data_IF_395942728177
#
_entry.id   IF_395942728177
#
_cell.length_a   1.000
_cell.length_b   1.000
_cell.length_c   1.000
_cell.angle_alpha   90.00
_cell.angle_beta   90.00
_cell.angle_gamma   90.00
#
_symmetry.space_group_name_H-M   'P 1'
#
loop_
_entity.id
_entity.type
_entity.pdbx_description
1 polymer ?
#
# COMPACT_ATOMS: atom_id res chain seq x y z
N UNK A 1 -16.16 26.67 19.12
CA UNK A 1 -16.78 25.66 18.94
C UNK A 1 -16.31 25.10 17.71
N UNK A 2 -15.60 24.28 16.78
CA UNK A 2 -15.36 23.87 15.49
C UNK A 2 -16.16 23.28 15.35
N UNK A 3 -16.78 24.44 14.17
CA UNK A 3 -18.10 24.30 13.02
C UNK A 3 -17.59 22.98 12.12
N UNK A 4 -18.34 21.82 12.53
CA UNK A 4 -18.49 20.93 11.64
C UNK A 4 -18.94 20.50 10.53
N UNK A 5 -19.07 20.90 9.19
CA UNK A 5 -19.77 20.79 7.68
C UNK A 5 -20.01 19.25 7.57
N UNK A 6 -21.15 19.63 6.64
CA UNK A 6 -21.05 18.16 6.17
C UNK A 6 -20.47 17.33 5.21
N UNK A 7 -19.89 18.38 4.64
CA UNK A 7 -18.90 17.95 3.61
C UNK A 7 -17.68 17.45 4.24
N UNK A 8 -17.22 17.51 5.35
CA UNK A 8 -15.92 16.88 6.33
C UNK A 8 -16.48 15.55 6.59
N UNK A 9 -17.88 15.61 6.92
CA UNK A 9 -18.45 14.39 7.36
C UNK A 9 -18.33 13.28 6.28
N UNK A 10 -19.01 13.87 5.20
CA UNK A 10 -19.14 13.28 3.65
C UNK A 10 -17.75 12.57 3.45
N UNK A 11 -16.55 13.32 3.90
CA UNK A 11 -14.97 13.08 3.38
C UNK A 11 -14.27 11.78 4.05
N UNK A 12 -14.74 12.22 5.72
CA UNK A 12 -14.46 11.23 6.50
C UNK A 12 -15.31 9.78 6.73
N UNK A 13 -16.39 9.87 5.97
CA UNK A 13 -17.40 8.97 5.94
C UNK A 13 -16.49 8.08 4.70
N UNK A 14 -16.23 8.11 3.22
CA UNK A 14 -15.24 7.65 2.43
C UNK A 14 -13.83 7.33 2.72
N UNK A 15 -13.42 8.34 3.66
CA UNK A 15 -12.48 7.43 4.31
C UNK A 15 -12.46 6.44 4.64
N UNK A 16 -13.44 6.43 5.90
CA UNK A 16 -13.14 5.23 6.82
C UNK A 16 -14.09 3.97 6.13
N UNK A 17 -14.45 3.86 5.00
CA UNK A 17 -15.06 3.11 4.26
C UNK A 17 -14.02 2.48 3.31
N UNK A 18 -13.10 3.14 2.56
CA UNK A 18 -11.71 2.55 2.27
C UNK A 18 -10.86 1.82 3.16
N UNK A 19 -10.81 2.40 4.05
CA UNK A 19 -10.38 2.00 5.27
C UNK A 19 -10.46 0.52 5.71
N UNK A 20 -12.05 0.30 5.83
CA UNK A 20 -12.79 -0.67 6.19
C UNK A 20 -12.65 -1.84 5.14
N UNK A 21 -12.68 -1.43 4.24
CA UNK A 21 -13.02 -2.31 2.79
C UNK A 21 -11.10 -2.91 2.62
N UNK A 22 -10.09 -2.26 3.20
CA UNK A 22 -8.60 -2.43 2.67
C UNK A 22 -8.51 -4.01 3.95
N UNK A 23 -8.99 -3.50 5.23
CA UNK A 23 -8.83 -4.19 6.30
C UNK A 23 -9.60 -5.48 6.15
N UNK A 24 -11.07 -5.71 5.40
CA UNK A 24 -11.49 -6.52 5.13
C UNK A 24 -10.79 -7.52 4.20
N UNK A 25 -10.05 -6.93 2.93
CA UNK A 25 -8.67 -7.84 2.53
C UNK A 25 -8.20 -8.86 2.99
N UNK A 26 -7.99 -8.11 4.26
CA UNK A 26 -6.66 -8.81 5.10
C UNK A 26 -7.27 -10.04 6.05
N UNK A 27 -8.43 -10.02 5.89
CA UNK A 27 -9.07 -11.51 6.86
C UNK A 27 -9.65 -12.11 5.85
N UNK A 28 -9.74 -12.06 4.18
CA UNK A 28 -10.28 -12.73 3.16
C UNK A 28 -9.20 -13.38 2.29
N UNK A 29 -7.80 -13.34 3.22
CA UNK A 29 -6.59 -13.97 2.18
C UNK A 29 -6.27 -14.71 3.46
N UNK A 30 -6.76 -16.17 3.26
CA UNK A 30 -6.44 -17.24 4.24
C UNK A 30 -5.34 -17.91 4.33
N UNK A 31 -4.62 -17.25 2.88
CA UNK A 31 -3.05 -17.51 3.26
C UNK A 31 -2.03 -16.13 3.46
N UNK A 32 -1.99 -15.60 4.19
CA UNK A 32 -0.92 -14.45 4.62
C UNK A 32 0.14 -15.18 4.78
N UNK A 33 0.65 -16.20 4.86
CA UNK A 33 1.74 -16.77 4.63
C UNK A 33 2.77 -16.89 3.63
N UNK A 34 3.42 -15.62 3.64
CA UNK A 34 4.88 -15.93 2.14
C UNK A 34 5.61 -17.06 2.62
N UNK A 35 5.95 -17.72 1.59
CA UNK A 35 7.18 -18.45 1.68
C UNK A 35 8.41 -17.95 2.19
N UNK A 36 9.50 -18.91 2.44
CA UNK A 36 10.32 -18.85 2.80
C UNK A 36 11.51 -17.91 2.37
N UNK A 37 11.31 -18.38 1.11
CA UNK A 37 12.30 -17.91 -0.36
C UNK A 37 11.37 -16.14 -0.46
N UNK A 38 10.23 -15.72 -0.53
CA UNK A 38 9.93 -14.68 -0.79
C UNK A 38 10.09 -13.70 0.22
N UNK A 39 10.31 -14.26 1.73
CA UNK A 39 11.01 -13.58 2.87
C UNK A 39 12.13 -13.19 2.52
N UNK A 40 13.26 -14.17 2.06
CA UNK A 40 14.44 -13.68 1.92
C UNK A 40 15.18 -12.59 0.95
N UNK A 41 13.90 -12.54 -0.50
CA UNK A 41 14.10 -11.86 -1.44
C UNK A 41 13.72 -10.47 -0.76
N UNK A 42 12.69 -10.14 0.03
CA UNK A 42 12.29 -9.01 0.55
C UNK A 42 13.41 -8.06 1.46
N UNK A 43 14.27 -9.24 2.00
CA UNK A 43 15.03 -8.69 3.03
C UNK A 43 16.23 -8.16 2.15
N UNK A 44 17.02 -9.12 1.04
CA UNK A 44 17.77 -8.81 -0.01
C UNK A 44 17.27 -7.32 -0.76
N UNK A 45 16.05 -7.19 -0.87
CA UNK A 45 15.79 -5.70 -1.31
C UNK A 45 15.74 -4.52 -1.08
N UNK A 46 15.39 -5.13 0.59
CA UNK A 46 15.24 -4.02 1.90
C UNK A 46 16.77 -3.65 2.14
N UNK A 47 18.10 -4.76 2.13
CA UNK A 47 19.42 -4.14 1.90
C UNK A 47 20.11 -3.64 0.56
N UNK A 48 19.29 -3.66 -0.55
CA UNK A 48 19.73 -3.08 -1.61
C UNK A 48 19.88 -1.81 -1.83
N UNK A 49 21.25 -1.23 -1.49
CA UNK A 49 21.37 0.35 -1.67
C UNK A 49 20.39 0.72 -3.05
N UNK A 50 19.82 2.25 -2.76
CA UNK A 50 19.05 2.54 -3.37
C UNK A 50 19.87 3.25 -4.94
N UNK A 51 21.08 3.64 -4.78
CA UNK A 51 21.57 3.56 -6.16
C UNK A 51 22.05 2.33 -6.83
N UNK A 52 20.98 1.05 -6.12
CA UNK A 52 21.04 -0.12 -7.49
C UNK A 52 19.52 0.27 -7.94
N UNK A 53 18.39 1.01 -7.90
CA UNK A 53 17.37 0.85 -7.63
C UNK A 53 17.56 1.45 -9.11
N UNK A 54 16.37 1.36 -10.55
CA UNK A 54 16.44 2.71 -11.37
C UNK A 54 14.52 3.24 -10.85
N UNK A 55 14.53 4.49 -10.79
CA UNK A 55 13.21 5.11 -10.60
C UNK A 55 12.37 4.61 -11.58
N UNK A 56 11.09 5.30 -10.89
CA UNK A 56 9.83 4.68 -11.50
C UNK A 56 9.54 5.11 -12.85
N UNK A 57 10.09 6.60 -12.88
CA UNK A 57 9.99 7.29 -14.48
C UNK A 57 10.74 6.53 -15.47
N UNK A 58 11.71 6.19 -14.98
CA UNK A 58 12.80 4.87 -16.19
C UNK A 58 11.74 3.88 -16.13
N UNK A 59 11.12 3.30 -15.54
CA UNK A 59 10.68 1.97 -15.82
C UNK A 59 9.47 2.62 -16.80
N UNK A 60 8.52 3.62 -16.81
CA UNK A 60 7.37 3.90 -17.04
C UNK A 60 8.15 4.03 -19.06
N UNK A 61 9.27 4.68 -19.09
CA UNK A 61 9.73 4.89 -20.33
C UNK A 61 10.00 3.99 -21.25
N UNK A 62 10.84 2.89 -20.25
CA UNK A 62 10.44 1.32 -21.56
C UNK A 62 9.39 1.16 -21.72
N UNK A 63 8.01 1.35 -21.07
CA UNK A 63 6.87 0.76 -21.61
C UNK A 63 6.05 1.36 -22.63
N UNK A 64 6.23 2.38 -22.82
CA UNK A 64 6.06 3.25 -23.86
C UNK A 64 6.73 3.62 -25.31
#
# INVERSE_FOLDING_TARGET
>A
MAEVTLKEIHKDLVSIKKDVHKIKKYFEEDDLNLSDEIKKQIEISRKTPISKMISQKEVEMEFL
#
